data_IF_780041047577
#
_entry.id   IF_780041047577
#
_cell.length_a   1.000
_cell.length_b   1.000
_cell.length_c   1.000
_cell.angle_alpha   90.00
_cell.angle_beta   90.00
_cell.angle_gamma   90.00
#
_symmetry.space_group_name_H-M   'P 1'
#
loop_
_entity.id
_entity.type
_entity.pdbx_description
1 polymer ?
#
# COMPACT_ATOMS: atom_id res chain seq x y z
N UNK A 1 9.78 15.14 20.54
CA UNK A 1 8.15 15.43 20.71
C UNK A 1 7.08 14.82 19.97
N UNK A 2 6.32 14.31 20.85
CA UNK A 2 5.00 13.72 20.44
C UNK A 2 4.54 14.31 19.46
N UNK A 3 3.98 15.34 19.44
CA UNK A 3 2.99 15.92 19.01
C UNK A 3 3.62 16.30 17.65
N UNK A 4 4.94 15.96 16.81
CA UNK A 4 5.66 16.61 15.57
C UNK A 4 5.44 14.90 15.31
N UNK A 5 5.14 14.16 15.71
CA UNK A 5 4.73 12.77 14.93
C UNK A 5 3.98 12.72 14.31
N UNK A 6 2.73 13.44 14.42
CA UNK A 6 0.78 13.06 13.81
C UNK A 6 1.29 13.06 12.54
N UNK A 7 1.97 13.84 11.75
CA UNK A 7 2.39 13.37 10.40
C UNK A 7 3.18 12.09 10.16
N UNK A 8 1.77 11.24 9.05
CA UNK A 8 2.13 9.87 9.36
C UNK A 8 2.62 9.94 7.21
N UNK A 9 3.51 9.08 7.26
CA UNK A 9 3.91 8.58 5.70
C UNK A 9 2.48 8.87 5.24
N UNK A 10 1.85 8.32 5.32
CA UNK A 10 0.70 8.35 4.58
C UNK A 10 -0.24 9.68 4.25
N UNK A 11 0.47 10.49 5.68
CA UNK A 11 -0.57 11.83 5.89
C UNK A 11 0.20 13.00 4.55
N UNK A 12 1.80 12.24 4.39
CA UNK A 12 2.98 13.28 3.46
C UNK A 12 2.47 12.72 2.31
N UNK A 13 1.68 11.54 1.78
CA UNK A 13 1.73 10.82 0.14
C UNK A 13 0.28 11.61 -0.19
N UNK A 14 -0.47 11.55 1.01
CA UNK A 14 -2.27 12.43 0.94
C UNK A 14 -1.84 13.61 0.42
N UNK A 15 -0.87 14.49 1.23
CA UNK A 15 -0.55 16.12 1.11
C UNK A 15 0.13 16.43 -0.14
N UNK A 16 1.05 15.46 -0.51
CA UNK A 16 1.71 15.80 -1.65
C UNK A 16 1.17 15.45 -3.07
N UNK A 17 0.05 14.39 -2.93
CA UNK A 17 -0.89 14.44 -4.15
C UNK A 17 -2.06 15.19 -4.44
N UNK A 18 -2.55 15.77 -3.51
CA UNK A 18 -3.01 17.02 -3.63
C UNK A 18 -2.44 18.17 -4.03
N UNK A 19 -1.31 18.20 -3.67
CA UNK A 19 -0.51 19.46 -4.31
C UNK A 19 -0.17 19.53 -6.09
N UNK A 20 -0.02 18.23 -6.66
CA UNK A 20 0.23 17.69 -7.84
C UNK A 20 -1.24 17.73 -8.52
N UNK A 21 -1.56 18.89 -9.38
CA UNK A 21 -2.75 18.78 -10.27
C UNK A 21 -2.59 17.71 -10.95
N UNK A 22 -1.73 17.62 -11.89
CA UNK A 22 -1.51 16.77 -13.70
C UNK A 22 -1.36 15.91 -13.22
N UNK A 23 -2.13 14.68 -13.83
CA UNK A 23 -2.02 13.25 -13.85
C UNK A 23 -0.62 12.75 -13.92
N UNK A 24 -0.03 13.35 -14.80
CA UNK A 24 1.30 12.81 -15.28
C UNK A 24 2.32 13.14 -14.15
N UNK A 25 2.47 14.01 -13.70
CA UNK A 25 3.00 14.37 -11.92
C UNK A 25 2.97 13.26 -10.84
N UNK A 26 1.63 13.02 -11.39
CA UNK A 26 0.84 11.84 -9.76
C UNK A 26 1.30 10.64 -10.74
N UNK A 27 1.58 10.20 -11.25
CA UNK A 27 1.79 8.92 -12.05
C UNK A 27 3.38 8.88 -11.61
N UNK A 28 4.26 10.07 -11.81
CA UNK A 28 5.44 10.05 -11.42
C UNK A 28 5.26 9.95 -10.28
N UNK A 29 5.24 10.51 -8.97
CA UNK A 29 5.29 10.75 -7.81
C UNK A 29 5.10 9.05 -7.40
N UNK A 30 4.02 8.45 -7.98
CA UNK A 30 3.79 6.95 -7.86
C UNK A 30 5.19 6.70 -8.01
N UNK A 31 5.91 6.28 -8.93
CA UNK A 31 6.61 5.58 -9.50
C UNK A 31 7.83 6.37 -8.43
N UNK A 32 7.58 7.07 -7.96
CA UNK A 32 9.23 7.57 -7.16
C UNK A 32 8.89 6.91 -5.66
N UNK A 33 7.05 6.78 -5.35
CA UNK A 33 6.85 5.48 -4.13
C UNK A 33 7.73 4.54 -4.44
N UNK A 34 7.39 4.02 -5.02
CA UNK A 34 7.77 2.61 -5.61
C UNK A 34 9.03 2.69 -5.37
N UNK A 35 9.51 3.20 -5.81
CA UNK A 35 11.57 3.01 -5.78
C UNK A 35 12.17 3.02 -4.09
N UNK A 36 11.00 3.66 -3.82
CA UNK A 36 11.07 3.77 -2.06
C UNK A 36 11.06 2.83 -1.13
N UNK A 37 10.15 1.55 -1.96
CA UNK A 37 10.30 -0.09 -1.50
C UNK A 37 11.39 -0.20 -0.93
N UNK A 38 11.15 -1.16 0.52
CA UNK A 38 12.01 -1.70 1.04
C UNK A 38 12.27 -3.06 0.08
N UNK A 39 13.86 -3.49 0.13
CA UNK A 39 14.22 -4.74 -1.39
C UNK A 39 13.04 -5.52 -0.52
N UNK A 40 12.33 -6.25 -1.33
CA UNK A 40 11.91 -7.72 -1.10
C UNK A 40 13.03 -8.80 -1.30
N UNK A 41 13.08 -9.66 -0.47
CA UNK A 41 13.97 -10.99 -0.70
C UNK A 41 13.67 -12.05 -1.79
N UNK A 42 14.44 -12.75 -2.63
CA UNK A 42 14.31 -13.24 -4.12
C UNK A 42 13.35 -14.29 -3.38
N UNK A 43 13.64 -14.71 -2.44
CA UNK A 43 13.07 -16.00 -1.93
C UNK A 43 11.58 -15.96 -1.44
N UNK A 44 11.08 -14.60 -1.25
CA UNK A 44 10.06 -14.02 -0.98
C UNK A 44 9.18 -13.78 -2.22
N UNK A 45 9.63 -13.71 -3.15
CA UNK A 45 8.85 -13.79 -4.92
C UNK A 45 8.70 -15.17 -5.09
N UNK A 46 7.48 -15.53 -4.63
CA UNK A 46 7.41 -16.62 -4.28
C UNK A 46 5.45 -17.20 -4.90
N UNK A 47 4.90 -18.09 -5.16
CA UNK A 47 3.43 -17.79 -5.16
C UNK A 47 2.46 -18.03 -3.92
N UNK A 48 3.47 -17.99 -2.85
CA UNK A 48 2.61 -17.99 -1.56
C UNK A 48 2.27 -16.28 -1.74
N UNK A 49 3.11 -15.42 -1.65
CA UNK A 49 3.31 -14.04 -1.84
C UNK A 49 2.21 -13.64 -3.06
N UNK A 50 2.15 -13.93 -4.17
CA UNK A 50 1.77 -13.64 -5.28
C UNK A 50 0.44 -13.17 -5.30
N UNK A 51 -0.06 -12.04 -5.33
CA UNK A 51 -1.04 -11.46 -4.80
C UNK A 51 -1.84 -11.73 -6.47
N UNK A 52 -3.06 -12.54 -6.52
CA UNK A 52 -3.83 -12.81 -7.95
C UNK A 52 -4.92 -11.51 -8.59
N UNK A 53 -5.14 -11.96 -9.49
CA UNK A 53 -5.79 -10.57 -10.42
C UNK A 53 -5.11 -9.43 -10.95
N UNK A 54 -4.09 -9.46 -10.75
CA UNK A 54 -3.20 -8.75 -11.30
C UNK A 54 -2.69 -9.02 -12.59
N UNK A 55 -2.41 -7.73 -13.36
CA UNK A 55 -2.21 -8.19 -14.77
C UNK A 55 -0.17 -7.92 -14.76
N UNK A 56 0.63 -7.35 -13.62
CA UNK A 56 1.62 -7.37 -13.42
C UNK A 56 2.04 -8.60 -12.21
N UNK A 57 3.49 -8.90 -12.34
CA UNK A 57 3.47 -9.35 -11.25
C UNK A 57 3.86 -8.68 -9.61
N UNK A 58 3.05 -9.20 -8.95
CA UNK A 58 3.41 -8.59 -7.40
C UNK A 58 3.17 -8.90 -5.92
N UNK A 59 4.14 -8.89 -5.30
CA UNK A 59 4.12 -10.01 -3.97
C UNK A 59 3.97 -9.00 -3.13
N UNK A 60 2.77 -9.82 -2.24
CA UNK A 60 3.07 -9.41 -0.54
C UNK A 60 3.51 -9.94 0.07
N UNK A 61 4.31 -9.93 1.01
CA UNK A 61 4.54 -10.77 2.36
C UNK A 61 4.18 -10.18 3.85
N UNK A 62 3.46 -10.90 4.12
CA UNK A 62 2.54 -10.47 5.57
C UNK A 62 3.06 -11.14 6.55
N UNK A 63 3.30 -10.45 7.94
CA UNK A 63 3.92 -11.07 9.00
C UNK A 63 3.06 -10.14 9.97
N UNK A 64 2.49 -10.98 11.03
CA UNK A 64 1.38 -10.32 12.12
C UNK A 64 2.17 -10.27 13.27
N UNK A 65 2.76 -9.46 14.28
CA UNK A 65 3.47 -9.59 15.56
C UNK A 65 1.96 -8.95 16.26
N UNK A 66 2.56 -9.32 17.79
CA UNK A 66 1.60 -9.19 18.68
C UNK A 66 2.59 -8.19 19.99
N UNK A 67 1.89 -6.16 19.62
CA UNK A 67 2.60 -5.51 20.98
C UNK A 67 2.63 -5.93 22.33
N UNK A 68 2.75 -4.96 22.86
CA UNK A 68 2.99 -4.98 24.49
C UNK A 68 2.01 -4.81 25.28
N UNK A 69 1.01 -4.66 24.48
CA UNK A 69 -0.86 -4.59 24.76
C UNK A 69 -1.52 -5.77 24.46
N UNK A 70 -0.60 -6.64 23.66
CA UNK A 70 -1.40 -8.03 23.21
C UNK A 70 -2.54 -7.29 22.01
N UNK A 71 -2.06 -6.21 21.20
CA UNK A 71 -2.76 -5.81 19.74
C UNK A 71 -1.84 -6.75 18.50
N UNK A 72 -2.62 -7.16 17.93
CA UNK A 72 -2.09 -7.91 16.37
C UNK A 72 -1.87 -6.57 15.51
N UNK A 73 -0.42 -6.40 15.27
CA UNK A 73 0.18 -5.90 14.34
C UNK A 73 0.38 -6.35 13.24
N UNK A 74 0.16 -5.80 11.70
CA UNK A 74 0.37 -6.12 10.66
C UNK A 74 1.45 -5.82 9.92
N UNK A 75 2.79 -6.54 9.65
CA UNK A 75 3.30 -6.32 8.74
C UNK A 75 3.44 -6.25 7.57
N UNK A 76 3.88 -5.44 6.45
CA UNK A 76 3.56 -5.69 5.04
C UNK A 76 5.26 -5.23 4.32
N UNK A 77 5.45 -6.56 3.15
CA UNK A 77 6.59 -6.26 2.30
C UNK A 77 6.09 -6.44 1.09
N UNK A 78 6.47 -5.65 -0.15
CA UNK A 78 6.05 -5.51 -0.71
C UNK A 78 6.69 -5.69 -2.16
N UNK A 79 6.66 -6.48 -3.54
CA UNK A 79 7.27 -5.84 -4.80
C UNK A 79 6.71 -6.18 -6.07
N UNK A 80 6.48 -5.36 -7.24
CA UNK A 80 6.57 -5.67 -8.47
C UNK A 80 6.95 -5.54 -9.52
N UNK A 81 6.83 -6.31 -10.89
CA UNK A 81 7.93 -5.78 -11.75
C UNK A 81 7.40 -4.50 -12.85
N UNK A 82 6.15 -3.74 -12.32
CA UNK A 82 6.03 -2.66 -13.09
C UNK A 82 6.17 -1.31 -11.85
N UNK A 83 6.35 -0.18 -12.79
CA UNK A 83 6.99 0.72 -11.55
C UNK A 83 5.78 1.33 -11.15
N UNK A 84 4.69 1.48 -11.84
CA UNK A 84 3.44 2.07 -11.19
C UNK A 84 2.84 1.02 -10.42
N UNK A 85 2.53 -0.05 -10.51
CA UNK A 85 2.26 -0.80 -9.28
C UNK A 85 2.91 -1.45 -8.11
N UNK A 86 4.29 -0.92 -8.24
CA UNK A 86 5.19 -0.39 -6.74
C UNK A 86 4.97 0.43 -6.10
N UNK A 87 4.35 1.46 -7.10
CA UNK A 87 3.76 2.76 -6.36
C UNK A 87 2.75 2.57 -5.76
N UNK A 88 1.73 1.70 -5.99
CA UNK A 88 0.67 1.34 -5.22
C UNK A 88 0.68 1.01 -4.44
N UNK A 89 1.88 -0.43 -4.40
CA UNK A 89 2.18 -1.56 -2.99
C UNK A 89 2.83 -0.13 -1.88
N UNK A 90 3.13 0.27 -2.72
CA UNK A 90 4.09 1.69 -1.78
C UNK A 90 2.76 2.37 -0.84
N UNK A 91 1.82 2.84 -1.47
CA UNK A 91 0.88 3.41 -1.08
C UNK A 91 -0.09 2.37 0.03
N UNK A 92 -0.36 1.48 -0.07
CA UNK A 92 -1.07 0.35 0.50
C UNK A 92 0.08 0.13 1.94
N UNK A 93 1.25 0.09 1.56
CA UNK A 93 2.50 -0.16 2.50
C UNK A 93 2.18 0.77 3.96
N UNK A 94 1.85 2.05 3.04
CA UNK A 94 1.62 3.13 3.76
C UNK A 94 0.84 3.10 4.69
N UNK A 95 -0.85 2.44 4.24
CA UNK A 95 -1.95 2.64 4.70
C UNK A 95 -2.02 1.54 5.89
N UNK A 96 -1.13 0.63 5.90
CA UNK A 96 -1.54 -0.92 6.36
C UNK A 96 -0.25 -1.40 7.43
N UNK A 97 0.90 -1.02 6.85
CA UNK A 97 2.11 -2.02 7.34
C UNK A 97 2.21 -1.09 8.85
N UNK A 98 2.60 -1.89 10.08
CA UNK A 98 2.38 -1.49 10.94
C UNK A 98 1.27 -0.98 11.40
N UNK A 99 0.10 -1.22 11.16
CA UNK A 99 -0.66 -1.06 11.80
C UNK A 99 -1.61 -2.04 12.75
N UNK A 100 -2.26 -1.73 13.99
CA UNK A 100 -3.21 -2.75 14.85
C UNK A 100 -4.29 -3.61 14.01
N UNK A 101 -4.51 -4.45 14.15
CA UNK A 101 -5.92 -5.06 13.40
C UNK A 101 -7.27 -4.02 13.40
N UNK A 102 -7.18 -3.66 14.56
CA UNK A 102 -8.51 -2.57 14.95
C UNK A 102 -8.49 -1.41 13.49
N UNK A 103 -7.30 -0.98 13.86
CA UNK A 103 -7.10 0.20 12.49
C UNK A 103 -7.50 -0.42 11.35
N UNK A 104 -6.50 -1.52 11.62
CA UNK A 104 -7.03 -1.68 9.46
C UNK A 104 -8.45 -1.84 9.00
N UNK A 105 -8.79 -2.77 10.07
CA UNK A 105 -10.69 -2.73 10.07
C UNK A 105 -10.97 -1.36 10.10
N UNK A 106 -10.76 -0.67 10.86
CA UNK A 106 -11.48 0.48 10.47
C UNK A 106 -11.53 1.59 9.55
N UNK A 107 -9.92 1.47 8.93
CA UNK A 107 -9.78 1.87 7.62
C UNK A 107 -10.63 1.88 6.38
N UNK A 108 -11.89 2.62 5.51
CA UNK A 108 -11.72 2.86 4.31
C UNK A 108 -10.92 2.79 3.28
N UNK A 109 -10.26 2.23 2.66
CA UNK A 109 -9.22 1.97 1.83
C UNK A 109 -9.57 2.26 0.38
N UNK A 110 -10.74 1.98 -0.43
CA UNK A 110 -11.26 2.25 -1.22
C UNK A 110 -11.78 3.69 -1.78
N UNK A 111 -12.60 4.00 0.06
CA UNK A 111 -12.70 5.42 -0.54
C UNK A 111 -11.63 6.06 -0.15
N UNK A 112 -10.43 6.18 0.49
CA UNK A 112 -9.23 6.84 0.35
C UNK A 112 -8.55 6.78 -0.94
N UNK A 113 -8.69 5.50 -1.85
CA UNK A 113 -7.85 6.03 -2.61
C UNK A 113 -9.28 6.46 -4.33
N UNK A 114 -10.15 6.20 -3.76
CA UNK A 114 -11.65 6.96 -4.82
C UNK A 114 -10.92 8.54 -4.76
N UNK A 115 -10.74 9.12 -3.24
CA UNK A 115 -10.38 10.59 -2.93
C UNK A 115 -9.46 11.13 -3.46
N UNK A 116 -8.44 9.84 -3.96
CA UNK A 116 -6.82 10.35 -4.46
C UNK A 116 -7.12 10.45 -6.05
N UNK A 117 -8.00 10.01 -6.79
CA UNK A 117 -8.84 10.07 -7.91
C UNK A 117 -8.14 8.38 -9.13
N UNK A 118 -7.99 7.66 -7.91
CA UNK A 118 -6.92 6.46 -8.69
C UNK A 118 -7.85 5.24 -9.39
N UNK A 119 -9.40 5.64 -8.34
CA UNK A 119 -10.28 4.69 -8.98
C UNK A 119 -10.72 4.69 -10.51
N UNK A 120 -10.46 6.29 -10.94
CA UNK A 120 -10.95 6.96 -12.44
C UNK A 120 -9.53 6.50 -13.41
N UNK A 121 -8.26 7.12 -12.76
CA UNK A 121 -6.75 6.99 -13.71
C UNK A 121 -5.99 5.85 -13.58
N UNK A 122 -6.86 4.36 -12.69
CA UNK A 122 -6.23 3.48 -13.50
C UNK A 122 -6.80 2.45 -13.70
N UNK A 123 -6.07 1.80 -15.10
CA UNK A 123 -6.78 0.80 -15.58
C UNK A 123 -7.54 -0.46 -14.82
N UNK A 124 -8.76 -0.81 -15.35
CA UNK A 124 -9.35 -2.26 -14.62
C UNK A 124 -8.14 -2.77 -14.10
N UNK A 125 -7.30 -3.19 -14.82
CA UNK A 125 -6.47 -4.71 -14.17
C UNK A 125 -5.47 -4.46 -12.78
N UNK A 126 -5.31 -2.73 -12.89
CA UNK A 126 -4.83 -2.05 -11.54
C UNK A 126 -5.84 -1.87 -10.42
N UNK A 127 -6.75 -1.87 -11.00
CA UNK A 127 -7.82 -1.36 -9.96
C UNK A 127 -8.21 -3.13 -9.38
N UNK A 128 -8.27 -3.38 -9.90
CA UNK A 128 -8.55 -5.38 -9.63
C UNK A 128 -7.03 -5.25 -8.31
N UNK A 129 -6.39 -5.07 -9.00
CA UNK A 129 -5.15 -5.56 -8.31
C UNK A 129 -4.87 -4.69 -6.82
N UNK A 130 -5.24 -3.15 -7.08
CA UNK A 130 -5.10 -2.71 -5.82
C UNK A 130 -5.91 -3.37 -4.54
N UNK A 131 -7.60 -3.72 -4.86
CA UNK A 131 -8.27 -4.19 -4.48
C UNK A 131 -7.88 -5.53 -3.81
N UNK A 132 -7.27 -6.12 -4.44
CA UNK A 132 -6.78 -7.80 -4.40
C UNK A 132 -5.68 -7.56 -3.00
N UNK A 133 -4.99 -6.50 -3.01
CA UNK A 133 -4.62 -6.07 -2.24
C UNK A 133 -4.49 -5.69 -0.89
N UNK A 134 -5.84 -5.19 -0.95
CA UNK A 134 -6.45 -4.36 -0.02
C UNK A 134 -7.09 -5.56 0.90
N UNK A 135 -7.98 -6.63 0.06
CA UNK A 135 -8.34 -8.04 0.88
C UNK A 135 -7.30 -8.54 1.52
N UNK A 136 -6.00 -8.74 0.83
CA UNK A 136 -5.22 -9.33 1.75
C UNK A 136 -4.76 -8.83 2.98
N UNK A 137 -4.76 -7.42 2.84
CA UNK A 137 -4.39 -6.91 4.33
C UNK A 137 -5.19 -7.18 5.08
N UNK A 138 -6.50 -6.95 4.86
CA UNK A 138 -7.60 -7.24 5.61
C UNK A 138 -7.58 -8.80 6.99
N UNK A 139 -7.87 -9.71 5.19
CA UNK A 139 -7.92 -11.50 5.49
C UNK A 139 -6.61 -11.58 6.93
N UNK A 140 -5.73 -10.88 6.52
CA UNK A 140 -4.70 -10.98 7.94
C UNK A 140 -4.53 -10.59 9.16
N UNK A 141 -6.10 -10.05 9.63
CA UNK A 141 -5.74 -9.26 10.82
C UNK A 141 -6.99 -9.91 11.63
#
# INVERSE_FOLDING_TARGET
MPGLRTATKLDEIIENFNYLDEWEDRYRYLIELGRGLEPLDDAAHNDRNKVRGCASQVWLETRVATDHSGSRILHLKGDSDAHIVRGLVALLLALYSGQTASRILAIDAPGLFEGLGLSTHLTPQRSNGVRSMVEIGRAHV
#
